data_IF_238030809121
#
_entry.id   IF_238030809121
#
_cell.length_a   1.000
_cell.length_b   1.000
_cell.length_c   1.000
_cell.angle_alpha   90.00
_cell.angle_beta   90.00
_cell.angle_gamma   90.00
#
_symmetry.space_group_name_H-M   'P 1'
#
loop_
_entity.id
_entity.type
_entity.pdbx_description
1 polymer ?
#
# COMPACT_ATOMS: atom_id res chain seq x y z
N UNK A 1 -13.46 -8.02 -43.77
CA UNK A 1 -15.09 -7.75 -43.48
C UNK A 1 -15.51 -7.70 -41.58
N UNK A 2 -16.01 -6.65 -41.68
CA UNK A 2 -15.69 -6.56 -40.09
C UNK A 2 -16.85 -7.28 -38.75
N UNK A 3 -16.32 -7.41 -37.62
CA UNK A 3 -16.04 -6.92 -36.58
C UNK A 3 -15.73 -7.06 -35.63
N UNK A 4 -15.63 -5.62 -35.92
CA UNK A 4 -14.77 -5.14 -33.99
C UNK A 4 -15.69 -5.71 -33.23
N UNK A 5 -15.52 -6.29 -32.05
CA UNK A 5 -15.90 -6.19 -30.61
C UNK A 5 -15.12 -5.25 -29.80
N UNK A 6 -15.64 -4.06 -29.37
CA UNK A 6 -15.29 -3.27 -28.61
C UNK A 6 -15.94 -4.12 -27.58
N UNK A 7 -14.84 -4.78 -26.47
CA UNK A 7 -15.02 -4.91 -25.33
C UNK A 7 -14.55 -3.73 -24.30
N UNK A 8 -14.70 -3.17 -23.58
CA UNK A 8 -14.71 -2.10 -22.55
C UNK A 8 -13.38 -1.99 -21.92
N UNK A 9 -12.70 -1.22 -22.15
CA UNK A 9 -11.52 -0.92 -20.72
C UNK A 9 -11.80 -0.86 -19.41
N UNK A 10 -11.24 -1.07 -18.53
CA UNK A 10 -11.85 -1.03 -17.53
C UNK A 10 -13.02 -1.53 -16.12
N UNK A 11 -12.72 -3.29 -15.78
CA UNK A 11 -12.94 -3.31 -14.45
C UNK A 11 -11.60 -4.09 -13.78
N UNK A 12 -10.43 -3.50 -13.56
CA UNK A 12 -9.31 -3.89 -12.55
C UNK A 12 -10.13 -4.24 -11.11
N UNK A 13 -9.78 -5.61 -10.97
CA UNK A 13 -10.53 -6.08 -9.95
C UNK A 13 -9.56 -5.58 -8.78
N UNK A 14 -10.59 -4.96 -7.42
CA UNK A 14 -9.75 -5.12 -5.99
C UNK A 14 -9.70 -6.18 -5.95
N UNK A 15 -8.80 -6.13 -5.21
CA UNK A 15 -8.04 -7.30 -4.55
C UNK A 15 -8.12 -7.25 -2.96
N UNK A 16 -8.98 -8.15 -1.87
CA UNK A 16 -8.98 -8.28 -0.72
C UNK A 16 -7.78 -8.94 -0.29
N UNK A 17 -6.80 -9.07 0.31
CA UNK A 17 -5.42 -9.44 0.80
C UNK A 17 -5.31 -8.88 2.49
N UNK A 18 -4.27 -9.94 3.25
CA UNK A 18 -3.94 -9.52 4.46
C UNK A 18 -2.91 -8.26 4.41
N UNK A 19 -2.42 -7.44 4.88
CA UNK A 19 -2.02 -6.74 5.46
C UNK A 19 -0.61 -7.01 6.38
N UNK A 20 0.58 -7.39 6.18
CA UNK A 20 1.71 -7.78 7.25
C UNK A 20 2.48 -6.27 6.63
N UNK A 21 2.29 -5.06 7.81
CA UNK A 21 3.96 -4.45 8.45
C UNK A 21 4.59 -4.41 9.18
N UNK A 22 5.83 -4.07 8.56
CA UNK A 22 6.92 -4.48 9.99
C UNK A 22 8.95 -3.56 9.20
N UNK A 23 9.27 -4.58 10.00
CA UNK A 23 10.95 -3.63 9.53
C UNK A 23 11.39 -3.95 8.65
N UNK A 24 12.41 -3.33 7.45
CA UNK A 24 13.09 -3.76 6.47
C UNK A 24 14.92 -3.19 7.23
N UNK A 25 16.05 -3.95 6.59
CA UNK A 25 16.93 -2.93 6.99
C UNK A 25 17.17 -1.86 6.64
N UNK A 26 16.42 -1.33 4.97
CA UNK A 26 16.44 0.18 4.39
C UNK A 26 15.86 0.87 5.26
N UNK A 27 14.34 0.30 5.97
CA UNK A 27 13.75 1.43 6.24
C UNK A 27 14.47 1.88 7.34
N UNK A 28 14.71 0.90 8.29
CA UNK A 28 16.01 1.29 9.52
C UNK A 28 16.58 1.94 8.95
N UNK A 29 17.55 1.89 8.05
CA UNK A 29 18.63 2.93 7.55
C UNK A 29 17.91 3.88 7.63
N UNK A 30 17.31 4.48 6.72
CA UNK A 30 16.53 5.48 6.30
C UNK A 30 15.83 6.18 7.19
N UNK A 31 15.27 5.52 8.07
CA UNK A 31 14.03 6.08 9.18
C UNK A 31 15.24 6.23 10.45
N UNK A 32 16.02 6.04 10.79
CA UNK A 32 17.05 5.69 11.68
C UNK A 32 18.62 7.01 11.46
N UNK A 33 18.83 6.43 10.53
CA UNK A 33 20.42 6.80 10.53
C UNK A 33 20.37 8.18 9.15
N UNK A 34 18.81 8.11 8.53
CA UNK A 34 19.48 9.29 7.82
C UNK A 34 18.09 9.90 7.76
N UNK A 35 16.82 11.01 6.83
CA UNK A 35 16.14 11.49 6.67
C UNK A 35 15.03 11.45 6.10
N UNK A 36 13.59 11.24 6.98
CA UNK A 36 12.41 10.80 6.44
C UNK A 36 11.71 11.45 5.66
N UNK A 37 12.20 13.09 4.94
CA UNK A 37 11.81 13.54 3.94
C UNK A 37 12.45 13.58 2.67
N UNK A 38 13.51 12.79 2.44
CA UNK A 38 14.18 12.15 1.31
C UNK A 38 13.10 11.42 0.07
N UNK A 39 13.50 11.42 -0.57
CA UNK A 39 12.91 10.42 -1.79
C UNK A 39 12.98 8.98 -1.84
N UNK A 40 14.58 8.81 -1.36
CA UNK A 40 15.02 6.98 -1.06
C UNK A 40 14.05 7.03 0.25
N UNK A 41 13.69 7.78 1.66
CA UNK A 41 12.33 6.86 2.49
C UNK A 41 11.29 7.19 1.80
N UNK A 42 11.34 7.88 0.45
CA UNK A 42 9.33 7.86 0.06
C UNK A 42 9.32 6.36 -0.34
N UNK A 43 10.89 6.21 -1.74
CA UNK A 43 10.78 5.13 -2.48
C UNK A 43 10.19 3.84 -2.01
N UNK A 44 11.45 3.49 -0.97
CA UNK A 44 11.60 2.49 0.01
C UNK A 44 10.20 1.96 0.96
N UNK A 45 10.12 3.14 1.76
CA UNK A 45 8.85 3.32 2.83
C UNK A 45 7.07 3.11 2.51
N UNK A 46 7.20 4.22 0.93
CA UNK A 46 5.76 3.91 0.31
C UNK A 46 5.82 2.76 -0.37
N UNK A 47 5.79 1.77 -0.26
CA UNK A 47 5.82 0.44 -1.24
C UNK A 47 5.01 -0.52 -0.18
N UNK A 48 4.82 -1.13 -0.95
CA UNK A 48 3.72 -2.32 -1.04
C UNK A 48 4.32 -3.83 -1.31
N UNK A 49 4.66 -4.53 -1.12
CA UNK A 49 5.46 -5.75 -1.68
C UNK A 49 4.40 -7.31 -2.11
N UNK A 50 4.02 -7.76 -3.15
CA UNK A 50 2.70 -8.05 -3.43
C UNK A 50 3.95 -9.90 -4.00
N UNK A 51 2.93 -10.67 -4.09
CA UNK A 51 3.67 -11.61 -4.40
C UNK A 51 3.00 -11.70 -5.78
N UNK A 52 4.21 -12.71 -6.92
CA UNK A 52 3.93 -12.80 -8.30
C UNK A 52 2.42 -13.10 -8.37
N UNK A 53 2.09 -14.04 -7.80
CA UNK A 53 0.65 -15.03 -8.06
C UNK A 53 -0.68 -13.80 -8.07
N UNK A 54 -0.13 -12.41 -6.97
CA UNK A 54 -1.30 -11.56 -6.79
C UNK A 54 -1.05 -10.54 -8.07
N UNK A 55 0.36 -10.27 -7.81
CA UNK A 55 0.58 -9.17 -8.68
C UNK A 55 0.12 -9.45 -10.14
N UNK A 56 0.20 -10.22 -10.84
CA UNK A 56 -0.43 -10.61 -12.68
C UNK A 56 -1.20 -10.39 -12.67
N UNK A 57 -2.24 -10.60 -11.70
CA UNK A 57 -3.71 -10.57 -11.66
C UNK A 57 -4.49 -8.92 -11.34
N UNK A 58 -3.20 -8.25 -11.12
CA UNK A 58 -3.20 -6.40 -11.20
C UNK A 58 -2.69 -5.68 -12.63
N UNK A 59 -2.51 -6.35 -12.81
CA UNK A 59 -1.60 -6.27 -14.49
C UNK A 59 -0.62 -5.62 -14.65
N UNK A 60 0.20 -6.38 -13.40
CA UNK A 60 1.80 -5.97 -13.02
C UNK A 60 1.53 -4.01 -12.86
N UNK A 61 0.97 -3.35 -11.90
CA UNK A 61 1.34 -2.22 -11.39
C UNK A 61 2.35 -1.37 -11.18
N UNK A 62 2.80 -0.47 -11.48
CA UNK A 62 3.89 0.21 -10.80
C UNK A 62 3.48 1.04 -9.43
N UNK A 63 2.07 1.27 -9.63
CA UNK A 63 1.59 2.00 -7.35
C UNK A 63 0.35 1.21 -7.63
N UNK A 64 -0.24 0.94 -6.25
CA UNK A 64 -1.47 0.47 -6.23
C UNK A 64 -1.81 1.44 -4.60
N UNK A 65 -3.04 1.39 -4.80
CA UNK A 65 -3.72 2.28 -4.02
C UNK A 65 -4.29 1.18 -3.24
N UNK A 66 -4.22 0.98 -1.96
CA UNK A 66 -4.32 0.26 -0.51
C UNK A 66 -5.18 1.17 -0.12
N UNK A 67 -6.53 0.57 0.58
CA UNK A 67 -7.27 0.85 1.33
C UNK A 67 -8.04 0.23 2.74
N UNK A 68 -8.48 0.81 3.52
CA UNK A 68 -8.81 0.12 4.58
C UNK A 68 -9.98 -0.63 4.38
N UNK A 69 -10.21 -2.01 4.94
CA UNK A 69 -11.44 -2.72 5.03
C UNK A 69 -12.66 -1.93 5.35
N UNK A 70 -13.24 -0.97 5.89
CA UNK A 70 -13.82 -0.12 6.04
C UNK A 70 -14.25 1.03 4.96
N UNK A 71 -13.50 1.14 4.47
CA UNK A 71 -12.96 2.30 3.18
C UNK A 71 -12.91 3.40 3.26
N UNK A 72 -12.77 3.44 4.56
CA UNK A 72 -12.76 5.11 5.15
C UNK A 72 -10.77 5.95 4.92
N UNK A 73 -10.27 5.16 4.77
CA UNK A 73 -8.46 5.44 4.45
C UNK A 73 -8.29 4.69 3.20
N UNK A 74 -7.77 5.62 2.40
CA UNK A 74 -6.53 4.71 1.48
C UNK A 74 -5.35 5.55 1.10
N UNK A 75 -4.20 4.89 0.65
CA UNK A 75 -2.98 5.84 0.27
C UNK A 75 -2.61 5.06 -0.97
N UNK A 76 -2.18 5.70 -2.12
CA UNK A 76 -1.43 5.04 -2.86
C UNK A 76 0.27 4.91 -2.48
N UNK A 77 0.98 3.92 -3.07
CA UNK A 77 2.18 3.19 -2.94
C UNK A 77 2.65 2.46 -4.24
N UNK A 78 4.15 2.76 -4.19
CA UNK A 78 4.58 2.36 -5.26
C UNK A 78 4.73 0.37 -4.70
N UNK A 79 4.23 -0.11 -6.24
CA UNK A 79 4.44 -1.39 -5.99
C UNK A 79 5.62 -2.62 -6.14
N UNK A 80 5.89 -3.33 -5.65
CA UNK A 80 6.91 -4.03 -5.34
C UNK A 80 6.74 -5.89 -5.78
N UNK A 81 6.79 -6.30 -6.86
CA UNK A 81 6.91 -7.87 -7.00
C UNK A 81 8.05 -8.88 -6.61
N UNK A 82 7.49 -9.65 -5.58
CA UNK A 82 8.79 -10.59 -5.02
C UNK A 82 8.10 -11.64 -4.22
N UNK A 83 8.86 -12.58 -4.55
CA UNK A 83 8.63 -14.33 -3.96
C UNK A 83 8.48 -14.10 -2.70
N UNK A 84 8.92 -12.95 -1.65
CA UNK A 84 9.19 -12.87 0.09
C UNK A 84 7.65 -12.80 0.04
N UNK A 85 6.70 -12.29 -0.30
CA UNK A 85 5.00 -12.72 -0.05
C UNK A 85 4.38 -13.71 -0.26
N UNK A 86 3.43 -14.23 0.57
CA UNK A 86 2.48 -15.43 0.38
C UNK A 86 1.32 -14.88 -0.68
N UNK A 87 0.83 -15.46 -1.50
CA UNK A 87 -0.35 -15.06 -2.04
C UNK A 87 -1.27 -14.66 -1.32
N UNK A 88 -2.08 -13.87 -1.33
CA UNK A 88 -3.20 -13.31 -0.66
C UNK A 88 -2.91 -12.43 0.78
N UNK A 89 -1.64 -11.99 0.94
CA UNK A 89 -0.81 -11.24 1.75
C UNK A 89 -0.04 -10.12 0.79
N UNK A 90 -0.17 -8.87 1.55
CA UNK A 90 0.95 -7.82 0.88
C UNK A 90 1.61 -7.35 1.96
N UNK A 91 3.06 -6.91 1.82
CA UNK A 91 3.98 -6.33 3.38
C UNK A 91 4.02 -5.08 2.61
N UNK A 92 4.05 -4.55 3.69
CA UNK A 92 4.08 -3.11 3.63
C UNK A 92 5.27 -2.20 4.49
N UNK A 93 6.39 -1.86 4.35
CA UNK A 93 7.68 -1.38 5.67
C UNK A 93 6.40 -0.32 6.67
N UNK A 94 7.00 -0.72 7.89
CA UNK A 94 6.24 0.35 8.70
C UNK A 94 6.51 1.36 8.90
N UNK A 95 5.78 2.55 8.01
CA UNK A 95 5.98 3.77 8.13
C UNK A 95 4.68 4.47 7.91
N UNK A 96 4.60 5.83 8.03
CA UNK A 96 3.25 6.80 7.56
C UNK A 96 2.66 6.35 6.50
N UNK A 97 2.69 5.87 5.62
CA UNK A 97 1.96 5.69 4.67
C UNK A 97 1.32 4.35 5.12
N UNK A 98 1.69 2.98 5.60
CA UNK A 98 1.48 1.74 5.48
C UNK A 98 0.40 2.13 7.27
N UNK A 99 0.41 3.33 7.94
CA UNK A 99 0.03 3.40 9.29
C UNK A 99 -1.95 4.26 8.70
N UNK A 100 -1.93 4.43 7.69
CA UNK A 100 -3.18 5.24 7.02
C UNK A 100 -4.06 4.24 6.89
N UNK A 101 -3.84 3.19 6.79
CA UNK A 101 -4.78 1.77 6.39
C UNK A 101 -5.05 0.94 7.50
N UNK A 102 -3.97 0.84 8.37
CA UNK A 102 -4.38 0.23 9.67
C UNK A 102 -5.24 0.58 10.16
N UNK A 103 -6.50 -0.43 10.96
CA UNK A 103 -7.47 0.36 11.59
C UNK A 103 -6.91 0.49 12.58
N UNK A 104 -7.22 1.74 13.53
CA UNK A 104 -7.03 2.20 15.03
C UNK A 104 -7.68 1.09 15.90
N UNK A 105 -8.40 0.12 15.66
CA UNK A 105 -9.13 -0.39 16.65
C UNK A 105 -8.44 -1.39 17.36
N UNK A 106 -7.90 -1.40 19.05
CA UNK A 106 -6.67 -2.62 19.69
C UNK A 106 -7.41 -3.49 19.58
N UNK A 107 -9.09 -3.49 19.66
CA UNK A 107 -9.85 -4.88 19.78
C UNK A 107 -9.59 -4.76 21.58
N UNK A 108 -9.52 -4.14 22.27
CA UNK A 108 -8.87 -4.28 23.35
C UNK A 108 -7.80 -4.63 24.65
N UNK A 109 -6.57 -4.96 23.22
CA UNK A 109 -5.62 -5.59 23.48
C UNK A 109 -4.64 -4.12 23.86
N UNK A 110 -4.46 -3.07 23.84
CA UNK A 110 -3.83 -2.03 23.68
C UNK A 110 -2.50 -1.68 22.41
N UNK A 111 -3.11 -2.52 21.04
CA UNK A 111 -2.19 -2.36 19.80
C UNK A 111 -3.64 -2.88 19.09
N UNK A 112 -3.03 -2.41 17.55
CA UNK A 112 -3.59 -2.40 16.49
C UNK A 112 -2.91 -3.45 15.87
N UNK A 113 -4.13 -4.07 14.55
CA UNK A 113 -3.72 -5.15 13.88
C UNK A 113 -2.65 -4.85 13.00
N UNK A 114 -1.75 -4.38 13.10
CA UNK A 114 -0.38 -4.81 12.46
C UNK A 114 0.05 -5.79 11.46
N UNK A 115 -0.48 -6.97 11.82
CA UNK A 115 0.10 -8.48 11.33
C UNK A 115 -1.39 -8.78 10.63
N UNK A 116 -1.85 -9.11 9.39
CA UNK A 116 -3.14 -9.42 9.07
C UNK A 116 -4.48 -8.65 9.12
N UNK A 117 -3.76 -7.30 8.67
CA UNK A 117 -5.37 -6.76 8.91
C UNK A 117 -5.93 -6.72 7.52
N UNK A 118 -7.21 -7.19 6.88
CA UNK A 118 -7.84 -6.80 5.66
C UNK A 118 -7.38 -5.60 5.24
N UNK A 119 -7.02 -5.23 3.90
CA UNK A 119 -7.40 -4.53 3.28
C UNK A 119 -7.84 -4.91 1.82
N UNK A 120 -8.28 -3.74 0.89
CA UNK A 120 -8.07 -4.20 -0.64
C UNK A 120 -7.13 -2.92 -1.23
N UNK A 121 -6.43 -3.81 -2.41
CA UNK A 121 -5.53 -3.34 -3.62
C UNK A 121 -6.07 -3.23 -4.71
N UNK A 122 -5.99 -2.29 -5.15
CA UNK A 122 -5.65 -2.25 -7.00
C UNK A 122 -4.82 -1.05 -7.52
N UNK A 123 -4.65 -1.48 -8.90
CA UNK A 123 -3.88 -0.30 -9.79
C UNK A 123 -4.07 0.95 -9.75
N UNK A 124 -3.22 2.13 -9.25
CA UNK A 124 -3.15 3.25 -9.51
C UNK A 124 -2.65 4.40 -10.27
N UNK A 125 -3.17 5.38 -10.71
CA UNK A 125 -1.96 6.25 -11.78
C UNK A 125 -1.83 7.19 -10.93
N UNK A 126 -2.69 7.57 -9.71
CA UNK A 126 -2.53 8.56 -8.53
C UNK A 126 -0.70 8.69 -8.23
N UNK A 127 -0.47 9.40 -7.84
CA UNK A 127 0.96 10.07 -7.02
C UNK A 127 1.44 9.57 -5.82
N UNK A 128 2.49 8.78 -5.41
CA UNK A 128 2.84 8.67 -4.40
C UNK A 128 3.26 9.73 -3.15
N UNK A 129 2.14 10.08 -2.27
CA UNK A 129 2.56 11.45 -1.72
C UNK A 129 3.91 11.05 -1.06
N UNK A 130 4.73 12.69 -1.23
CA UNK A 130 5.39 12.65 -0.12
C UNK A 130 5.18 12.10 1.44
N UNK A 131 6.54 12.20 2.19
CA UNK A 131 6.41 12.24 3.86
C UNK A 131 5.52 13.55 4.19
N UNK A 132 5.82 14.31 3.87
CA UNK A 132 5.72 15.92 4.27
C UNK A 132 3.86 15.87 3.95
N UNK A 133 3.60 15.53 2.55
CA UNK A 133 2.56 15.63 1.99
C UNK A 133 1.23 14.67 2.70
N UNK A 134 1.84 13.33 3.14
CA UNK A 134 0.92 12.30 3.81
C UNK A 134 0.74 12.93 5.24
N UNK A 135 1.57 14.26 6.06
CA UNK A 135 1.23 14.72 7.58
C UNK A 135 0.24 15.32 7.48
N UNK A 136 0.58 16.56 6.22
CA UNK A 136 0.06 17.77 6.04
C UNK A 136 -1.59 17.47 5.78
N UNK A 137 -1.70 16.24 4.50
CA UNK A 137 -3.06 16.19 3.73
C UNK A 137 -4.17 15.15 4.58
N UNK A 138 -3.03 14.22 5.34
CA UNK A 138 -4.04 12.99 5.89
C UNK A 138 -3.90 13.35 7.97
N UNK A 139 -2.86 13.85 8.56
CA UNK A 139 -2.54 13.73 9.94
C UNK A 139 -3.00 15.02 10.34
N UNK A 140 -2.72 16.06 9.59
CA UNK A 140 -3.08 17.71 9.96
C UNK A 140 -4.33 18.18 9.18
N UNK A 141 -4.88 17.97 8.63
CA UNK A 141 -5.94 18.43 7.29
C UNK A 141 -7.00 17.62 7.74
N UNK A 142 -7.04 16.52 8.18
CA UNK A 142 -8.39 15.39 8.12
C UNK A 142 -9.23 16.17 8.91
N UNK A 143 -10.27 16.56 8.48
CA UNK A 143 -11.91 16.41 8.98
C UNK A 143 -12.73 15.50 9.52
#
# INVERSE_FOLDING_TARGET
>A
MCLQTQTRSSEVGNMEVLLISGSTIDEGRLAKGGDKFTEEYTLECASCWISPADFVPLCSPDKVKVTSRDGKHSIVVYAKCTDSVQPGQVFMPRAIWSNVVVDPDTLSTGSPLYKGAPVYIEPSEEEVLSAEDVVMKIYVGGQ
#
